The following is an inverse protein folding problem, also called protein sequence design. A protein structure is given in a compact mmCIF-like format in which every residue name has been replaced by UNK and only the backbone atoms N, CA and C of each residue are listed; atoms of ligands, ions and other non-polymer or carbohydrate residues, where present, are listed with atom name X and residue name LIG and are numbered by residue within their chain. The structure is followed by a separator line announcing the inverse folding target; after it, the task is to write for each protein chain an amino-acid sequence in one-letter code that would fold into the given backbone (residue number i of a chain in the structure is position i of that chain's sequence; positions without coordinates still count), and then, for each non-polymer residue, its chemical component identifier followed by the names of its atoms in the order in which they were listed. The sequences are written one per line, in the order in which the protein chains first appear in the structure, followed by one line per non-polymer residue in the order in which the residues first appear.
data_IF_197230394452
#
_entry.id   IF_197230394452
#
_cell.length_a   1.000
_cell.length_b   1.000
_cell.length_c   1.000
_cell.angle_alpha   90.00
_cell.angle_beta   90.00
_cell.angle_gamma   90.00
#
_symmetry.space_group_name_H-M   'P 1'
#
loop_
_entity.id
_entity.type
_entity.pdbx_description
1 polymer ?
#
# COMPACT_ATOMS: atom_id res chain seq x y z
N UNK A 1 18.33 10.32 6.14
CA UNK A 1 18.36 8.76 6.18
C UNK A 1 19.26 8.15 4.74
N UNK A 2 18.40 6.69 5.40
CA UNK A 2 19.56 5.89 4.13
C UNK A 2 18.18 5.72 2.84
N UNK A 3 17.21 5.86 3.26
CA UNK A 3 16.07 5.32 2.19
C UNK A 3 15.20 6.71 2.31
N UNK A 4 14.81 7.74 2.56
CA UNK A 4 14.44 8.59 3.02
C UNK A 4 14.78 10.62 3.34
N UNK A 5 14.39 10.92 2.54
CA UNK A 5 14.89 12.63 2.24
C UNK A 5 13.87 13.87 3.39
N UNK A 6 13.41 14.27 4.18
CA UNK A 6 12.72 15.11 4.96
C UNK A 6 12.89 16.53 4.23
N UNK A 7 12.00 17.12 4.00
CA UNK A 7 12.13 18.52 3.98
C UNK A 7 11.08 19.17 4.12
N UNK A 8 11.09 18.86 5.67
CA UNK A 8 10.23 20.03 6.56
C UNK A 8 10.69 21.30 7.30
N UNK A 9 9.46 22.17 7.35
CA UNK A 9 9.96 23.05 8.61
C UNK A 9 10.13 23.00 9.30
N UNK A 10 11.61 24.00 10.00
CA UNK A 10 12.67 24.10 11.18
C UNK A 10 11.64 23.72 12.21
N UNK A 11 10.77 25.00 12.39
CA UNK A 11 10.03 25.22 13.44
C UNK A 11 9.18 24.00 14.06
N UNK A 12 8.43 23.43 13.41
CA UNK A 12 7.77 22.08 13.28
C UNK A 12 8.61 20.68 13.88
N UNK A 13 9.75 20.78 12.97
CA UNK A 13 10.71 19.50 13.49
C UNK A 13 11.19 19.94 14.66
N UNK A 14 11.84 21.46 14.97
CA UNK A 14 12.27 21.28 16.74
C UNK A 14 11.06 21.25 17.71
N UNK A 15 10.00 21.76 17.38
CA UNK A 15 8.58 21.56 18.12
C UNK A 15 8.51 19.98 18.77
N UNK A 16 8.49 19.04 17.77
CA UNK A 16 7.76 17.77 17.41
C UNK A 16 8.80 16.71 17.49
N UNK A 17 10.25 17.17 17.44
CA UNK A 17 11.06 15.72 17.26
C UNK A 17 12.15 16.04 18.43
N UNK A 18 12.19 15.16 19.50
CA UNK A 18 12.77 15.26 20.48
C UNK A 18 13.82 14.25 20.01
N UNK A 19 14.05 13.03 19.21
CA UNK A 19 14.63 12.29 18.45
C UNK A 19 14.36 12.57 16.91
N UNK A 20 15.67 12.92 16.59
CA UNK A 20 15.81 13.08 14.92
C UNK A 20 16.22 11.81 14.21
N UNK A 21 16.97 10.81 14.91
CA UNK A 21 17.39 9.93 14.40
C UNK A 21 16.45 8.82 14.53
N UNK A 22 15.67 8.26 15.62
CA UNK A 22 14.21 7.77 15.87
C UNK A 22 13.54 7.94 14.17
N UNK A 23 12.98 9.02 14.42
CA UNK A 23 12.22 9.79 13.55
C UNK A 23 12.75 9.48 11.74
N UNK A 24 14.15 9.35 11.84
CA UNK A 24 14.64 9.52 10.05
C UNK A 24 14.35 7.82 9.69
N UNK A 25 14.86 6.81 11.36
CA UNK A 25 15.02 5.43 11.00
C UNK A 25 13.93 4.82 10.48
N UNK A 26 12.67 5.65 10.78
CA UNK A 26 11.08 5.33 10.90
C UNK A 26 10.46 5.74 9.55
N UNK A 27 11.14 6.59 9.02
CA UNK A 27 10.89 6.83 7.21
C UNK A 27 11.56 5.93 6.56
N UNK A 28 13.00 5.71 7.00
CA UNK A 28 14.07 4.69 6.27
C UNK A 28 13.40 3.40 6.56
N UNK A 29 12.06 2.63 7.20
CA UNK A 29 11.99 1.33 7.80
C UNK A 29 10.62 1.44 6.83
N UNK A 30 9.79 2.57 6.61
CA UNK A 30 8.93 2.56 5.83
C UNK A 30 9.43 2.42 4.41
N UNK A 31 9.86 3.03 3.84
CA UNK A 31 10.42 3.10 2.42
C UNK A 31 11.10 2.01 1.91
N UNK A 32 12.02 0.79 3.26
CA UNK A 32 12.54 -0.33 2.78
C UNK A 32 11.03 -1.51 3.19
N UNK A 33 10.49 -1.24 3.92
CA UNK A 33 9.87 -2.39 3.88
C UNK A 33 8.81 -2.21 2.45
N UNK A 34 8.77 -1.14 1.84
CA UNK A 34 7.71 -1.23 0.83
C UNK A 34 8.33 -2.34 -0.92
N UNK A 35 9.55 -1.96 -0.38
CA UNK A 35 10.69 -2.11 -1.30
C UNK A 35 11.09 -3.78 -1.20
N UNK A 36 11.22 -3.85 0.40
CA UNK A 36 11.09 -5.89 0.05
C UNK A 36 9.99 -5.79 0.01
N UNK A 37 8.62 -5.61 0.24
CA UNK A 37 7.63 -6.43 -0.01
C UNK A 37 7.22 -6.48 -1.52
N UNK A 38 7.69 -5.26 -2.28
CA UNK A 38 7.81 -5.58 -4.17
C UNK A 38 8.95 -7.00 -4.19
N UNK A 39 9.67 -7.23 -3.38
CA UNK A 39 10.62 -7.93 -3.82
C UNK A 39 12.37 -7.51 -4.19
N UNK A 40 12.00 -6.22 -4.54
CA UNK A 40 13.08 -5.56 -4.94
C UNK A 40 14.86 -5.72 -4.32
N UNK A 41 14.58 -6.01 -3.14
CA UNK A 41 16.20 -6.87 -2.84
C UNK A 41 15.97 -8.08 -2.94
N UNK A 42 14.99 -9.34 -2.74
CA UNK A 42 15.29 -10.37 -3.22
C UNK A 42 15.78 -10.74 -4.78
N UNK A 43 15.13 -9.86 -5.85
CA UNK A 43 15.84 -9.79 -6.96
C UNK A 43 16.76 -8.68 -7.83
N UNK A 44 17.44 -8.22 -6.43
CA UNK A 44 18.55 -7.06 -6.45
C UNK A 44 18.00 -5.82 -7.61
N UNK A 45 17.17 -5.48 -7.21
CA UNK A 45 16.56 -4.17 -7.81
C UNK A 45 16.28 -3.15 -6.85
N UNK A 46 16.94 -2.92 -5.57
CA UNK A 46 16.90 -1.93 -4.74
C UNK A 46 16.88 -0.64 -5.41
N UNK A 47 16.15 -0.05 -5.20
CA UNK A 47 16.47 1.55 -5.30
C UNK A 47 17.54 2.44 -4.69
N UNK A 48 18.38 2.60 -5.45
CA UNK A 48 19.59 3.79 -4.52
C UNK A 48 19.27 4.91 -4.29
N UNK A 49 18.33 5.67 -5.18
CA UNK A 49 17.60 6.85 -4.91
C UNK A 49 17.14 6.60 -3.56
N UNK A 50 16.65 8.01 -2.67
CA UNK A 50 15.70 8.40 -1.58
C UNK A 50 14.35 9.00 -1.94
N UNK A 51 13.54 8.47 -1.05
CA UNK A 51 12.24 8.93 -0.74
C UNK A 51 11.88 10.67 -0.80
N UNK A 52 11.65 11.52 -1.29
CA UNK A 52 11.69 12.80 -0.84
C UNK A 52 10.28 12.74 0.05
N UNK A 53 10.04 13.30 1.25
CA UNK A 53 8.87 13.50 2.04
C UNK A 53 9.05 14.78 1.70
N UNK A 54 8.33 15.93 1.23
CA UNK A 54 8.05 16.97 1.18
C UNK A 54 6.58 18.40 2.10
N UNK A 55 7.20 19.21 2.47
CA UNK A 55 5.98 20.18 3.18
C UNK A 55 5.34 20.38 1.71
N UNK A 56 3.93 20.85 1.78
CA UNK A 56 3.45 21.70 0.42
C UNK A 56 2.09 22.60 1.39
N UNK A 57 1.90 23.68 0.35
CA UNK A 57 1.75 24.90 0.89
C UNK A 57 0.38 24.73 0.07
N UNK A 58 -0.19 23.85 -0.68
CA UNK A 58 -1.25 23.59 -0.91
C UNK A 58 -2.83 23.63 -0.69
N UNK A 59 -3.78 23.17 -1.33
CA UNK A 59 -5.17 22.31 -0.78
C UNK A 59 -5.03 20.87 -0.72
N UNK A 60 -4.23 20.49 -1.45
CA UNK A 60 -4.23 19.20 -1.25
C UNK A 60 -3.53 17.96 0.18
N UNK A 61 -3.97 17.25 0.46
CA UNK A 61 -3.76 17.07 2.19
C UNK A 61 -2.49 15.94 1.77
N UNK A 62 -2.40 14.92 1.18
CA UNK A 62 -1.06 14.53 0.93
C UNK A 62 -1.35 13.90 -0.92
N UNK A 63 -0.14 13.90 -1.58
CA UNK A 63 0.06 13.98 -2.62
C UNK A 63 1.62 12.99 -2.81
N UNK A 64 0.89 11.96 -3.65
CA UNK A 64 2.47 11.00 -4.90
C UNK A 64 3.12 11.85 -6.10
N UNK A 65 4.06 11.67 -6.29
CA UNK A 65 4.83 11.97 -7.59
C UNK A 65 6.00 11.19 -7.65
N UNK A 66 6.49 10.49 -9.15
CA UNK A 66 7.49 9.95 -9.28
C UNK A 66 8.77 9.86 -8.44
N UNK A 67 9.26 10.62 -7.64
CA UNK A 67 10.50 10.93 -7.14
C UNK A 67 10.07 11.65 -5.33
N UNK A 68 8.62 11.80 -5.31
CA UNK A 68 8.98 12.70 -3.92
C UNK A 68 7.17 12.16 -3.57
N UNK A 69 6.79 12.70 -2.22
CA UNK A 69 5.83 13.11 -1.87
C UNK A 69 5.24 14.07 -0.99
N UNK A 70 4.21 14.84 -1.13
CA UNK A 70 4.14 15.43 -0.36
C UNK A 70 2.63 15.84 0.74
N UNK A 71 2.68 16.48 1.71
CA UNK A 71 1.92 16.46 3.19
C UNK A 71 1.94 17.84 3.38
N UNK A 72 0.60 18.09 3.17
CA UNK A 72 0.32 19.65 3.55
C UNK A 72 0.72 20.05 5.29
N UNK A 73 0.39 21.68 5.35
CA UNK A 73 1.29 21.85 6.41
C UNK A 73 0.96 21.95 7.59
N UNK A 74 -0.36 22.01 7.19
CA UNK A 74 -1.38 21.56 9.15
C UNK A 74 -0.64 20.08 9.29
N UNK A 75 -0.44 19.08 8.26
CA UNK A 75 0.27 17.60 9.11
C UNK A 75 1.90 18.03 9.55
N UNK A 76 2.31 18.79 9.56
CA UNK A 76 3.60 18.85 10.16
C UNK A 76 4.00 18.53 11.78
N UNK A 77 2.96 18.89 12.44
CA UNK A 77 2.88 18.25 13.48
C UNK A 77 2.86 16.54 14.15
N UNK A 78 2.46 16.12 13.15
CA UNK A 78 2.08 14.37 12.90
C UNK A 78 3.14 14.19 11.96
N UNK A 79 3.71 14.57 11.17
CA UNK A 79 4.60 13.80 10.19
C UNK A 79 6.10 14.36 11.00
N UNK A 80 6.29 14.88 12.08
CA UNK A 80 7.64 15.55 12.73
C UNK A 80 7.55 14.68 14.21
N UNK A 81 5.86 14.08 14.68
CA UNK A 81 6.37 13.15 16.07
C UNK A 81 6.38 12.36 15.34
N UNK A 82 7.38 10.64 15.85
CA UNK A 82 7.20 9.75 15.81
C UNK A 82 6.39 8.98 15.78
N UNK A 83 6.20 9.20 17.36
CA UNK A 83 4.33 8.27 18.16
C UNK A 83 3.43 8.68 16.74
N UNK A 84 2.67 10.18 16.31
CA UNK A 84 2.33 9.72 16.16
C UNK A 84 2.04 9.80 14.09
N UNK A 85 3.18 10.18 13.68
CA UNK A 85 3.83 9.24 12.63
C UNK A 85 3.64 7.81 12.87
N UNK A 86 3.95 6.96 13.56
CA UNK A 86 3.98 5.64 13.59
C UNK A 86 2.54 5.09 13.60
N UNK A 87 1.81 6.22 14.32
CA UNK A 87 -0.16 5.61 14.30
C UNK A 87 -0.65 6.33 13.62
N UNK A 88 -0.19 6.92 12.19
CA UNK A 88 -1.04 7.36 11.49
C UNK A 88 0.56 7.13 10.01
N UNK A 89 0.84 6.10 10.13
CA UNK A 89 1.45 5.61 9.37
C UNK A 89 0.90 5.21 7.68
N UNK A 90 -0.52 4.88 7.78
CA UNK A 90 -1.20 4.64 6.75
C UNK A 90 -1.15 5.40 5.65
N UNK A 91 -1.22 7.07 5.78
CA UNK A 91 -0.94 8.22 5.21
C UNK A 91 0.16 8.01 4.44
N UNK A 92 1.59 8.12 4.77
CA UNK A 92 2.63 8.14 4.15
C UNK A 92 3.34 7.05 3.13
N UNK A 93 2.46 5.91 4.01
CA UNK A 93 2.92 4.62 2.90
C UNK A 93 1.68 4.42 1.81
N UNK A 94 0.80 5.17 1.81
CA UNK A 94 -0.31 5.05 0.59
C UNK A 94 0.70 5.66 -0.27
N UNK A 95 0.75 7.02 -0.12
CA UNK A 95 1.74 7.94 -0.87
C UNK A 95 3.09 7.38 -1.83
N UNK A 96 3.93 6.81 -1.00
CA UNK A 96 4.70 5.94 -1.21
C UNK A 96 4.52 4.81 -2.24
N UNK A 97 3.69 4.62 -1.69
CA UNK A 97 3.14 3.00 -2.47
C UNK A 97 2.34 3.34 -3.65
N UNK A 98 1.77 4.58 -4.17
CA UNK A 98 1.64 4.75 -5.34
C UNK A 98 2.42 5.39 -6.06
N UNK A 99 4.09 5.53 -5.74
CA UNK A 99 5.07 5.25 -6.29
C UNK A 99 6.09 4.15 -6.68
N UNK A 100 5.28 3.27 -6.04
CA UNK A 100 5.59 1.77 -6.09
C UNK A 100 4.46 0.99 -7.11
N UNK A 101 3.54 1.53 -7.57
CA UNK A 101 2.37 0.76 -8.38
C UNK A 101 2.92 0.13 -9.91
N UNK A 102 3.15 -0.49 -9.97
CA UNK A 102 3.55 -1.85 -11.08
C UNK A 102 2.36 -1.42 -12.09
N UNK A 103 2.22 -0.76 -13.09
CA UNK A 103 0.83 -0.21 -14.09
C UNK A 103 1.89 -0.52 -15.03
N UNK A 104 0.62 -1.58 -16.32
CA UNK A 104 -0.32 -1.53 -15.71
C UNK A 104 -0.59 -3.17 -15.01
N UNK A 105 -0.07 -3.72 -15.05
CA UNK A 105 -0.01 -5.61 -14.53
C UNK A 105 -0.80 -5.29 -13.32
N UNK A 106 -0.02 -4.75 -11.94
CA UNK A 106 -1.16 -4.81 -10.82
C UNK A 106 -1.60 -3.37 -10.88
N UNK A 107 -1.65 -2.29 -11.48
CA UNK A 107 -2.41 -1.33 -11.30
C UNK A 107 -3.30 -1.31 -12.61
N UNK A 108 -4.42 -2.35 -13.12
CA UNK A 108 -5.16 -1.18 -14.57
C UNK A 108 -6.13 -0.48 -14.01
N UNK A 109 -6.50 -0.13 -14.84
CA UNK A 109 -7.91 1.07 -14.81
C UNK A 109 -8.93 1.11 -13.76
N UNK A 110 -9.12 1.91 -12.66
CA UNK A 110 -9.67 1.73 -11.58
C UNK A 110 -9.12 1.35 -10.09
N UNK A 111 -7.84 0.91 -10.37
CA UNK A 111 -7.17 0.13 -9.18
C UNK A 111 -6.02 1.26 -8.67
N UNK A 112 -5.49 2.70 -9.18
CA UNK A 112 -4.94 3.40 -8.62
C UNK A 112 -4.88 3.57 -7.07
N UNK A 113 -6.24 3.76 -6.40
CA UNK A 113 -6.49 3.79 -5.02
C UNK A 113 -6.82 2.21 -4.42
N UNK A 114 -6.37 1.51 -5.48
CA UNK A 114 -6.54 0.44 -4.27
C UNK A 114 -4.97 -0.59 -3.96
N UNK A 115 -4.30 -0.81 -5.10
CA UNK A 115 -3.14 -1.99 -5.44
C UNK A 115 -2.02 -0.93 -4.15
N UNK A 116 -1.88 0.74 -4.32
CA UNK A 116 -1.25 1.16 -3.42
C UNK A 116 -1.32 1.31 -2.17
N UNK A 117 -2.74 0.70 -1.50
CA UNK A 117 -2.80 0.60 -0.40
C UNK A 117 -2.76 -0.81 0.01
N UNK A 118 -1.96 -1.78 -0.78
CA UNK A 118 -1.62 -3.16 -0.13
C UNK A 118 -0.14 -3.10 0.45
N UNK A 119 0.53 -1.92 0.11
CA UNK A 119 1.56 -1.40 0.36
C UNK A 119 1.32 -0.84 1.85
N UNK A 120 0.25 -0.02 2.34
CA UNK A 120 -0.30 0.72 3.25
C UNK A 120 -0.79 -0.20 4.45
N UNK A 121 -1.16 -1.26 3.99
CA UNK A 121 -1.51 -2.49 4.88
C UNK A 121 -0.40 -3.15 5.63
N UNK A 122 0.56 -3.00 4.49
CA UNK A 122 1.44 -3.98 5.09
C UNK A 122 2.65 -3.14 6.10
N UNK A 123 2.81 -1.91 5.24
CA UNK A 123 3.65 -1.51 6.54
C UNK A 123 2.91 -0.92 7.88
N UNK A 124 1.43 -0.78 8.06
CA UNK A 124 0.75 -0.47 9.01
C UNK A 124 0.89 -1.29 10.05
N UNK A 125 0.52 -2.71 9.22
CA UNK A 125 0.86 -3.94 10.49
C UNK A 125 2.50 -4.25 10.50
N UNK A 126 3.51 -4.34 9.96
CA UNK A 126 4.96 -4.36 10.10
C UNK A 126 5.00 -3.61 11.79
N UNK A 127 4.72 -2.29 11.73
CA UNK A 127 4.62 -1.30 12.75
C UNK A 127 3.86 -1.75 13.82
N UNK A 128 3.34 -2.72 13.87
CA UNK A 128 2.36 -3.15 14.59
C UNK A 128 0.84 -2.16 15.15
N UNK A 129 0.81 -1.28 14.57
CA UNK A 129 -0.86 -1.04 13.69
C UNK A 129 -1.54 -2.32 13.27
N UNK A 130 -3.27 -2.30 14.19
CA UNK A 130 -3.70 -2.95 13.78
C UNK A 130 -4.71 -2.73 12.47
N UNK A 131 -4.57 -3.76 11.64
CA UNK A 131 -5.23 -3.53 9.72
C UNK A 131 -6.41 -2.49 10.16
N UNK A 132 -6.16 -1.76 9.10
CA UNK A 132 -7.14 -0.72 9.02
C UNK A 132 -8.56 -1.18 8.54
N UNK A 133 -8.64 -2.21 7.92
CA UNK A 133 -9.89 -3.04 7.59
C UNK A 133 -10.80 -3.65 8.38
N UNK A 134 -10.32 -3.57 9.98
CA UNK A 134 -10.98 -4.02 10.94
C UNK A 134 -11.22 -2.63 11.82
N UNK A 135 -11.34 -1.84 11.03
CA UNK A 135 -11.76 -0.27 11.58
C UNK A 135 -13.58 -0.42 11.67
N UNK A 136 -14.33 0.16 12.21
CA UNK A 136 -15.77 0.31 11.97
C UNK A 136 -15.52 0.92 10.61
N UNK A 137 -16.75 1.08 9.81
CA UNK A 137 -17.10 1.56 8.94
C UNK A 137 -17.99 2.63 8.82
N UNK A 138 -17.57 3.62 8.73
CA UNK A 138 -18.42 5.29 9.10
C UNK A 138 -19.22 5.10 9.77
N UNK A 139 -18.31 4.73 11.23
CA UNK A 139 -19.60 4.66 12.72
C UNK A 139 -20.56 3.70 12.58
N UNK A 140 -20.55 2.65 11.55
CA UNK A 140 -21.85 1.45 11.45
C UNK A 140 -20.68 0.55 12.62
N UNK A 141 -21.50 -0.67 12.53
CA UNK A 141 -21.21 -1.18 13.87
C UNK A 141 -20.64 -3.20 13.41
N UNK A 142 -20.37 -2.24 12.14
CA UNK A 142 -19.73 -3.64 11.34
C UNK A 142 -18.26 -3.20 10.61
N UNK A 143 -17.42 -3.76 10.42
CA UNK A 143 -15.92 -3.39 10.14
C UNK A 143 -16.25 -2.95 8.46
N UNK A 144 -15.00 -2.40 8.10
CA UNK A 144 -14.65 -2.19 6.04
C UNK A 144 -14.74 -3.61 5.39
N UNK A 145 -13.93 -4.39 6.69
CA UNK A 145 -13.71 -6.00 5.85
C UNK A 145 -15.05 -6.74 6.27
N UNK A 146 -16.24 -6.33 6.59
CA UNK A 146 -17.17 -6.97 6.99
C UNK A 146 -18.47 -6.30 5.86
N UNK A 147 -18.07 -4.83 5.24
CA UNK A 147 -18.70 -4.45 4.53
C UNK A 147 -18.71 -5.39 3.20
N UNK A 148 -17.62 -5.47 3.19
CA UNK A 148 -16.78 -5.91 1.43
C UNK A 148 -16.96 -7.35 1.37
N UNK A 149 -17.20 -7.96 2.33
CA UNK A 149 -17.57 -9.50 2.40
C UNK A 149 -18.80 -9.65 1.95
N UNK A 150 -19.77 -8.88 2.89
CA UNK A 150 -21.19 -8.67 2.32
C UNK A 150 -21.19 -8.18 0.68
N UNK A 151 -20.74 -7.48 0.90
CA UNK A 151 -20.91 -6.91 -0.96
C UNK A 151 -20.29 -8.18 -1.79
N UNK A 152 -19.26 -8.57 -2.09
CA UNK A 152 -18.81 -9.68 -2.68
C UNK A 152 -19.67 -11.04 -2.77
N UNK A 153 -19.58 -11.51 -1.69
CA UNK A 153 -20.33 -13.15 -1.23
C UNK A 153 -22.08 -12.93 -1.10
N UNK A 154 -22.67 -12.17 -0.19
CA UNK A 154 -23.68 -11.68 -0.27
C UNK A 154 -24.27 -11.34 -1.19
N UNK A 155 -24.55 -10.31 -1.98
CA UNK A 155 -24.88 -9.05 -2.77
C UNK A 155 -24.15 -9.48 -4.18
N UNK A 156 -23.34 -10.66 -4.28
CA UNK A 156 -22.71 -10.68 -5.39
C UNK A 156 -22.21 -9.50 -6.38
N UNK A 157 -21.24 -8.25 -5.68
CA UNK A 157 -21.48 -7.12 -6.36
C UNK A 157 -19.55 -7.52 -7.12
N UNK A 158 -19.87 -7.21 -8.45
CA UNK A 158 -18.16 -6.83 -9.16
C UNK A 158 -17.07 -6.43 -8.45
N UNK A 159 -15.96 -7.14 -7.99
CA UNK A 159 -15.17 -6.23 -7.67
C UNK A 159 -13.98 -5.71 -7.74
N UNK A 160 -14.50 -4.97 -9.38
CA UNK A 160 -14.14 -3.77 -10.36
C UNK A 160 -15.07 -2.78 -10.27
N UNK A 161 -16.10 -2.80 -9.85
CA UNK A 161 -17.50 -1.85 -9.71
C UNK A 161 -17.23 -0.58 -8.14
N UNK A 162 -16.92 0.49 -8.45
CA UNK A 162 -16.98 1.01 -7.06
C UNK A 162 -18.11 1.76 -7.07
N UNK A 163 -18.74 2.26 -6.27
CA UNK A 163 -19.98 2.31 -5.90
C UNK A 163 -20.71 2.79 -4.55
N UNK A 164 -21.64 2.77 -4.05
CA UNK A 164 -22.16 2.64 -2.71
C UNK A 164 -21.93 1.49 -1.82
N UNK A 165 -21.96 0.37 -2.01
CA UNK A 165 -21.38 -0.71 -1.37
C UNK A 165 -20.06 -1.38 -1.80
N UNK A 166 -19.38 -0.67 -2.86
CA UNK A 166 -17.93 -1.40 -3.23
C UNK A 166 -17.01 -0.17 -3.10
N UNK A 167 -16.29 0.34 -2.23
CA UNK A 167 -15.00 1.34 -2.27
C UNK A 167 -14.06 0.72 -2.63
N UNK A 168 -12.93 1.64 -2.65
CA UNK A 168 -11.35 1.13 -2.34
C UNK A 168 -11.14 0.37 -1.38
N UNK A 169 -11.33 0.65 -0.15
CA UNK A 169 -10.69 -0.34 0.98
C UNK A 169 -11.93 -1.49 1.06
N UNK A 170 -13.10 -1.87 0.03
CA UNK A 170 -13.53 -3.26 0.04
C UNK A 170 -12.56 -3.89 -0.93
N UNK A 171 -12.45 -3.09 -2.01
CA UNK A 171 -11.51 -3.50 -2.96
C UNK A 171 -9.86 -3.99 -3.19
N UNK A 172 -9.35 -3.21 -1.69
CA UNK A 172 -8.46 -4.19 -1.17
C UNK A 172 -8.51 -5.23 -0.69
N UNK A 173 -9.51 -6.18 0.07
CA UNK A 173 -10.08 -6.93 0.56
C UNK A 173 -9.58 -8.08 -0.48
N UNK A 174 -9.74 -8.52 -1.27
CA UNK A 174 -9.04 -9.95 -2.14
C UNK A 174 -7.29 -9.78 -2.30
N UNK A 175 -6.91 -8.73 -2.32
CA UNK A 175 -5.42 -8.62 -2.50
C UNK A 175 -4.80 -8.76 -1.13
N UNK A 176 -5.74 -8.33 -0.02
CA UNK A 176 -5.04 -8.33 1.25
C UNK A 176 -5.27 -10.24 1.66
N UNK A 177 -6.59 -10.59 1.83
CA UNK A 177 -6.71 -11.73 1.77
C UNK A 177 -5.76 -13.03 1.02
N UNK A 178 -5.07 -12.92 -0.22
CA UNK A 178 -4.33 -13.52 -1.15
C UNK A 178 -2.68 -13.61 -0.02
N UNK A 179 -2.64 -12.01 0.38
CA UNK A 179 -1.22 -12.20 1.44
C UNK A 179 -1.46 -12.97 2.81
N UNK A 180 -2.20 -12.89 3.38
CA UNK A 180 -2.55 -13.54 4.52
C UNK A 180 -2.69 -14.85 4.23
N UNK A 181 -3.35 -15.89 3.39
CA UNK A 181 -3.09 -16.67 3.24
C UNK A 181 -1.99 -17.44 2.37
N UNK A 182 -1.19 -16.51 1.79
CA UNK A 182 -0.33 -17.11 1.06
C UNK A 182 1.12 -17.58 2.43
N UNK A 183 1.12 -16.24 3.57
CA UNK A 183 1.72 -16.06 4.51
C UNK A 183 1.49 -17.62 5.71
N UNK A 184 -0.16 -17.51 5.69
CA UNK A 184 -0.16 -19.06 6.57
C UNK A 184 -0.18 -19.79 5.74
N UNK A 185 0.07 -20.24 4.42
CA UNK A 185 0.28 -21.46 3.99
C UNK A 185 2.38 -21.75 3.90
N UNK A 186 3.42 -20.58 4.58
CA UNK A 186 4.24 -20.69 4.67
C UNK A 186 4.92 -20.14 3.76
N UNK A 187 4.51 -19.13 2.48
CA UNK A 187 4.86 -18.57 1.38
C UNK A 187 5.40 -17.20 1.95
N UNK A 188 6.10 -16.94 1.94
CA UNK A 188 5.90 -15.47 2.57
C UNK A 188 6.87 -14.40 1.65
N UNK A 189 7.17 -14.90 0.48
CA UNK A 189 7.81 -14.55 -0.50
C UNK A 189 6.42 -14.07 -1.84
N UNK A 190 5.47 -14.57 -1.42
CA UNK A 190 4.24 -14.63 -2.54
C UNK A 190 4.48 -13.50 -3.29
N UNK A 191 3.98 -12.18 -2.73
CA UNK A 191 4.04 -10.86 -3.29
C UNK A 191 5.31 -10.48 -4.38
N UNK A 192 6.80 -10.58 -3.50
CA UNK A 192 7.82 -10.42 -3.89
C UNK A 192 8.06 -11.07 -5.50
N UNK A 193 7.33 -12.13 -5.36
CA UNK A 193 7.58 -12.86 -6.60
C UNK A 193 6.33 -12.64 -7.84
N UNK A 194 5.32 -12.17 -7.10
CA UNK A 194 3.98 -11.86 -8.05
C UNK A 194 4.57 -10.49 -8.38
N UNK A 195 5.01 -9.91 -7.88
CA UNK A 195 5.74 -8.17 -7.90
C UNK A 195 6.91 -8.47 -9.35
N UNK A 196 8.14 -9.45 -9.09
CA UNK A 196 9.03 -9.54 -10.09
C UNK A 196 7.73 -10.43 -11.56
N UNK A 197 7.36 -11.43 -11.28
CA UNK A 197 6.60 -11.71 -12.68
C UNK A 197 5.98 -10.58 -13.55
N UNK A 198 5.09 -9.54 -13.04
CA UNK A 198 4.38 -8.78 -13.09
C UNK A 198 5.30 -7.47 -13.81
N UNK A 199 6.60 -7.40 -13.37
CA UNK A 199 7.44 -6.90 -13.95
C UNK A 199 8.45 -7.21 -15.40
N UNK A 200 8.54 -8.14 -14.91
CA UNK A 200 9.11 -9.17 -16.44
C UNK A 200 8.06 -9.64 -17.40
N UNK A 201 7.09 -9.60 -17.04
CA UNK A 201 6.05 -10.04 -18.28
C UNK A 201 5.49 -8.35 -19.12
N UNK A 202 5.44 -8.90 -20.50
CA UNK A 202 4.87 -8.39 -21.46
C UNK A 202 3.47 -7.08 -20.78
N UNK A 203 2.91 -6.11 -20.83
CA UNK A 203 2.13 -5.50 -20.61
C UNK A 203 0.89 -6.07 -21.73
N UNK A 204 -0.48 -6.33 -20.83
CA UNK A 204 -1.73 -6.49 -21.55
C UNK A 204 -2.25 -5.13 -22.33
N UNK A 205 -2.90 -5.06 -23.22
CA UNK A 205 -3.47 -3.64 -24.08
C UNK A 205 -4.70 -3.25 -22.81
N UNK A 206 -5.47 -4.16 -22.44
CA UNK A 206 -7.08 -3.77 -22.00
C UNK A 206 -6.89 -4.22 -20.35
N UNK A 207 -7.95 -3.31 -19.50
CA UNK A 207 -7.72 -3.81 -18.21
C UNK A 207 -7.95 -5.45 -17.67
N UNK A 208 -9.12 -5.98 -19.00
CA UNK A 208 -9.48 -6.88 -18.52
C UNK A 208 -8.39 -8.10 -18.88
N UNK A 209 -7.56 -7.72 -19.58
CA UNK A 209 -6.53 -8.85 -20.24
C UNK A 209 -5.45 -8.83 -18.79
N UNK A 210 -5.61 -7.23 -18.21
CA UNK A 210 -4.57 -7.16 -17.07
C UNK A 210 -4.86 -8.00 -15.48
N UNK A 211 -6.38 -8.23 -15.16
CA UNK A 211 -6.71 -8.77 -14.40
C UNK A 211 -6.43 -10.62 -14.85
N UNK A 212 -7.08 -10.90 -16.11
CA UNK A 212 -6.56 -12.52 -16.19
C UNK A 212 -5.06 -12.70 -15.93
N UNK A 213 -4.05 -11.78 -16.66
CA UNK A 213 -3.60 -12.33 -16.28
C UNK A 213 -2.62 -11.75 -14.88
N UNK A 214 -3.42 -10.99 -13.77
CA UNK A 214 -2.54 -10.99 -12.49
C UNK A 214 -3.33 -12.35 -11.96
N UNK A 215 -4.52 -12.80 -12.30
CA UNK A 215 -5.17 -14.57 -11.91
C UNK A 215 -4.19 -15.47 -11.84
N UNK A 216 -3.42 -15.30 -13.52
CA UNK A 216 -2.55 -16.35 -13.60
C UNK A 216 -1.20 -16.38 -12.76
N UNK A 217 -0.67 -15.01 -13.20
CA UNK A 217 0.24 -14.93 -12.08
C UNK A 217 0.67 -14.84 -10.90
N UNK A 218 -0.81 -14.87 -10.19
CA UNK A 218 -1.13 -15.17 -8.64
C UNK A 218 -1.12 -16.88 -8.62
N UNK A 219 -1.45 -17.53 -9.25
CA UNK A 219 -1.35 -18.76 -9.12
C UNK A 219 -0.06 -19.09 -9.42
N UNK A 220 0.92 -18.95 -10.27
CA UNK A 220 2.52 -19.08 -10.62
C UNK A 220 2.81 -18.63 -8.91
N UNK A 221 2.87 -17.43 -9.02
CA UNK A 221 4.08 -16.97 -7.35
C UNK A 221 3.24 -17.81 -6.41
N UNK A 222 2.09 -18.33 -6.15
CA UNK A 222 1.59 -18.86 -4.82
C UNK A 222 2.25 -20.65 -5.05
N UNK A 223 2.52 -20.80 -6.36
CA UNK A 223 2.45 -22.41 -6.44
C UNK A 223 1.21 -23.05 -6.35
N UNK A 224 0.32 -22.82 -6.22
CA UNK A 224 -1.20 -23.08 -6.22
C UNK A 224 -2.22 -22.60 -7.13
N UNK A 225 -3.14 -23.80 -7.15
CA UNK A 225 -4.33 -23.63 -8.25
C UNK A 225 -5.55 -22.47 -7.18
N UNK A 226 -5.26 -21.40 -7.61
CA UNK A 226 -6.24 -19.97 -6.88
C UNK A 226 -7.58 -19.94 -7.70
N UNK A 227 -8.17 -21.02 -9.12
CA UNK A 227 -9.10 -20.64 -9.33
C UNK A 227 -10.67 -20.10 -8.57
N UNK A 228 -10.24 -20.97 -7.60
CA UNK A 228 -11.22 -21.08 -6.57
C UNK A 228 -12.03 -19.76 -5.90
N UNK A 229 -10.52 -19.22 -5.63
CA UNK A 229 -10.64 -17.75 -4.88
C UNK A 229 -11.44 -16.48 -5.92
N UNK A 230 -10.92 -16.53 -7.23
CA UNK A 230 -11.51 -15.46 -8.26
C UNK A 230 -12.48 -15.98 -8.79
N UNK A 231 -13.31 -16.80 -8.55
CA UNK A 231 -14.77 -17.55 -9.27
C UNK A 231 -15.78 -17.65 -8.26
#
# INVERSE_FOLDING_TARGET
GEKAHLIFPVDKFKANTPDGKALIDAYDRLVLLEQQFMGLEKYDRMDPNHVCFSVMYNDSYMYSAANHTGYVASTMNMMCDISQFIQSIWGPAHEVGHSNQTKPGLCWHGMGEVTNNIHSLYVQTSFGNPSRLLDLYNGKTYTIYEKGLSAFFTQRRPHVVKDDKVDELNQLIPFWQLYLYTKAMGNEDFYKDLYELVRTRSDKATPGESQLEFTVLACEAAQLDLTKFFT
#
